data_IF_741886211969
#
_entry.id   IF_741886211969
#
_cell.length_a   1.000
_cell.length_b   1.000
_cell.length_c   1.000
_cell.angle_alpha   90.00
_cell.angle_beta   90.00
_cell.angle_gamma   90.00
#
_symmetry.space_group_name_H-M   'P 1'
#
loop_
_entity.id
_entity.type
_entity.pdbx_description
1 polymer ?
#
# COMPACT_ATOMS: atom_id res chain seq x y z
N UNK A 1 -41.60 -55.32 -3.42
CA UNK A 1 -40.63 -55.16 -4.50
C UNK A 1 -41.46 -54.13 -5.29
N UNK A 2 -40.12 -53.30 -5.52
CA UNK A 2 -40.49 -51.89 -6.70
C UNK A 2 -40.73 -52.03 -8.40
N UNK A 3 -40.93 -51.39 -9.01
CA UNK A 3 -39.83 -49.85 -9.68
C UNK A 3 -40.73 -49.18 -9.80
N UNK A 4 -40.08 -47.85 -9.57
CA UNK A 4 -39.65 -46.88 -10.83
C UNK A 4 -40.29 -46.25 -11.42
N UNK A 5 -41.17 -44.95 -11.85
CA UNK A 5 -40.34 -43.36 -11.69
C UNK A 5 -41.52 -42.38 -12.32
N UNK A 6 -40.73 -41.53 -12.12
CA UNK A 6 -40.84 -40.01 -12.38
C UNK A 6 -42.12 -38.47 -11.47
N UNK A 7 -41.39 -37.43 -11.54
CA UNK A 7 -40.59 -36.33 -11.90
C UNK A 7 -40.01 -35.62 -11.16
N UNK A 8 -38.71 -35.46 -11.06
CA UNK A 8 -37.87 -34.47 -10.41
C UNK A 8 -38.58 -33.14 -10.97
N UNK A 9 -38.52 -32.19 -9.87
CA UNK A 9 -39.03 -30.40 -10.46
C UNK A 9 -37.54 -29.99 -9.72
N UNK A 10 -37.16 -29.70 -10.62
CA UNK A 10 -35.74 -29.36 -10.58
C UNK A 10 -36.11 -27.61 -10.18
N UNK A 11 -35.76 -27.15 -8.91
CA UNK A 11 -36.23 -25.82 -8.62
C UNK A 11 -34.33 -25.42 -8.44
N UNK A 12 -34.10 -25.04 -9.59
CA UNK A 12 -32.46 -24.52 -9.56
C UNK A 12 -32.72 -23.25 -9.41
N UNK A 13 -32.80 -22.84 -8.39
CA UNK A 13 -32.13 -21.66 -7.88
C UNK A 13 -30.78 -21.32 -8.41
N UNK A 14 -31.08 -20.50 -9.11
CA UNK A 14 -29.61 -20.15 -10.14
C UNK A 14 -29.28 -19.32 -8.80
N UNK A 15 -28.06 -19.90 -7.82
CA UNK A 15 -26.94 -18.51 -7.19
C UNK A 15 -26.48 -18.15 -8.46
N UNK A 16 -26.85 -16.94 -8.40
CA UNK A 16 -25.93 -16.40 -9.48
C UNK A 16 -24.90 -15.19 -8.77
N UNK A 17 -23.69 -15.93 -9.41
CA UNK A 17 -22.10 -16.42 -8.84
C UNK A 17 -22.25 -14.61 -9.12
N UNK A 18 -22.27 -13.49 -7.98
CA UNK A 18 -22.18 -12.14 -8.21
C UNK A 18 -20.29 -12.11 -8.24
N UNK A 19 -19.78 -13.26 -8.15
CA UNK A 19 -18.47 -12.93 -9.22
C UNK A 19 -18.43 -12.97 -10.56
N UNK A 20 -19.07 -12.94 -11.25
CA UNK A 20 -19.28 -12.75 -12.46
C UNK A 20 -19.41 -11.08 -13.01
N UNK A 21 -18.04 -10.76 -13.27
CA UNK A 21 -17.66 -9.37 -14.10
C UNK A 21 -17.24 -8.33 -13.25
N UNK A 22 -16.78 -8.74 -12.18
CA UNK A 22 -16.24 -7.12 -11.90
C UNK A 22 -15.46 -6.56 -12.62
N UNK A 23 -15.87 -5.71 -13.19
CA UNK A 23 -14.75 -4.61 -14.09
C UNK A 23 -13.37 -4.12 -13.31
N UNK A 24 -12.24 -4.68 -14.25
CA UNK A 24 -11.02 -3.79 -14.00
C UNK A 24 -11.19 -2.31 -13.95
N UNK A 25 -10.42 -1.37 -12.98
CA UNK A 25 -9.99 -0.08 -13.13
C UNK A 25 -9.58 0.55 -13.78
N UNK A 26 -10.23 1.75 -14.94
CA UNK A 26 -10.23 2.47 -15.95
C UNK A 26 -8.45 2.84 -15.05
N UNK A 27 -7.69 3.01 -15.96
CA UNK A 27 -6.17 4.01 -15.93
C UNK A 27 -6.39 5.38 -15.20
N UNK A 28 -7.35 6.05 -15.81
CA UNK A 28 -7.52 7.04 -14.64
C UNK A 28 -7.73 6.86 -13.48
N UNK A 29 -8.72 6.50 -12.93
CA UNK A 29 -9.27 5.83 -11.73
C UNK A 29 -8.14 5.38 -10.86
N UNK A 30 -7.08 4.46 -11.06
CA UNK A 30 -6.17 4.29 -10.66
C UNK A 30 -5.16 5.48 -10.16
N UNK A 31 -4.74 6.49 -11.74
CA UNK A 31 -4.36 7.41 -11.29
C UNK A 31 -4.66 8.20 -10.30
N UNK A 32 -6.15 8.90 -10.50
CA UNK A 32 -6.39 9.82 -9.42
C UNK A 32 -6.33 9.23 -8.14
N UNK A 33 -6.18 7.65 -7.95
CA UNK A 33 -5.94 6.94 -6.72
C UNK A 33 -4.42 7.41 -6.11
N UNK A 34 -4.06 7.18 -6.74
CA UNK A 34 -2.68 7.71 -6.52
C UNK A 34 -1.86 8.89 -6.68
N UNK A 35 -3.24 9.60 -7.21
CA UNK A 35 -2.16 11.23 -6.93
C UNK A 35 -3.03 11.70 -5.65
N UNK A 36 -4.07 11.33 -5.18
CA UNK A 36 -4.58 11.66 -4.44
C UNK A 36 -4.07 11.51 -2.83
N UNK A 37 -3.44 9.92 -2.70
CA UNK A 37 -2.82 9.13 -2.15
C UNK A 37 -1.53 9.87 -1.72
N UNK A 38 -1.04 10.21 -2.68
CA UNK A 38 0.42 11.29 -2.94
C UNK A 38 1.62 10.44 -3.28
N UNK A 39 1.55 9.22 -3.72
CA UNK A 39 1.98 8.25 -4.04
C UNK A 39 3.22 8.76 -4.91
N UNK A 40 3.22 9.37 -5.69
CA UNK A 40 4.36 9.46 -6.70
C UNK A 40 5.06 11.06 -6.32
N UNK A 41 4.73 11.79 -5.31
CA UNK A 41 5.52 12.86 -4.26
C UNK A 41 6.08 12.21 -3.54
N UNK A 42 5.80 11.01 -2.49
CA UNK A 42 6.55 10.25 -1.83
C UNK A 42 7.71 8.99 -1.73
N UNK A 43 7.21 9.10 -3.52
CA UNK A 43 8.51 7.84 -4.41
C UNK A 43 9.32 8.79 -4.78
N UNK A 44 9.08 10.23 -5.18
CA UNK A 44 9.93 11.10 -5.10
C UNK A 44 11.35 11.88 -4.12
N UNK A 45 10.73 11.93 -3.15
CA UNK A 45 11.26 12.05 -1.34
C UNK A 45 11.50 10.83 -1.11
N UNK A 46 11.01 10.06 -1.40
CA UNK A 46 12.36 8.64 -1.00
C UNK A 46 13.35 8.74 -2.41
N UNK A 47 13.29 8.43 -3.38
CA UNK A 47 14.72 8.87 -4.11
C UNK A 47 15.83 9.88 -3.52
N UNK A 48 15.16 11.06 -3.37
CA UNK A 48 15.73 12.63 -3.11
C UNK A 48 16.56 12.34 -1.80
N UNK A 49 15.70 11.29 -1.05
CA UNK A 49 16.31 10.56 0.83
C UNK A 49 17.64 10.21 0.25
N UNK A 50 17.53 9.19 -0.72
CA UNK A 50 18.49 8.03 -0.94
C UNK A 50 20.50 8.79 -1.94
N UNK A 51 19.56 10.01 -2.59
CA UNK A 51 20.73 10.28 -3.37
C UNK A 51 22.14 10.80 -2.44
N UNK A 52 21.87 11.28 -1.25
CA UNK A 52 23.15 11.39 -0.63
C UNK A 52 23.85 10.23 0.17
N UNK A 53 23.22 9.04 0.09
CA UNK A 53 23.74 7.50 0.36
C UNK A 53 24.09 7.23 -1.22
N UNK A 54 23.41 7.22 -2.42
CA UNK A 54 24.42 7.37 -3.96
C UNK A 54 25.61 7.51 -3.77
N UNK A 55 25.63 9.21 -3.62
CA UNK A 55 26.56 9.58 -3.94
C UNK A 55 27.72 9.16 -2.85
N UNK A 56 27.76 9.17 -1.62
CA UNK A 56 29.05 8.38 -1.04
C UNK A 56 29.30 6.93 -2.07
N UNK A 57 28.47 6.26 -2.08
CA UNK A 57 28.77 5.26 -2.90
C UNK A 57 29.94 5.09 -4.23
N UNK A 58 29.28 5.85 -4.85
CA UNK A 58 29.78 6.25 -6.30
C UNK A 58 30.31 7.80 -6.35
N UNK A 59 31.85 8.12 -5.05
CA UNK A 59 32.50 9.37 -4.68
C UNK A 59 32.71 9.79 -6.38
N UNK A 60 33.35 9.16 -7.00
CA UNK A 60 34.20 9.78 -8.28
C UNK A 60 33.43 10.01 -9.11
N UNK A 61 32.26 10.16 -9.33
CA UNK A 61 30.82 10.44 -10.44
C UNK A 61 30.84 12.01 -10.12
N UNK A 62 30.92 12.85 -11.16
CA UNK A 62 30.62 14.63 -10.91
C UNK A 62 29.06 15.03 -10.12
N UNK A 63 29.23 16.11 -9.85
CA UNK A 63 28.47 16.58 -9.27
C UNK A 63 27.27 17.09 -10.30
N UNK A 64 27.30 17.08 -11.44
CA UNK A 64 26.79 17.38 -12.62
C UNK A 64 25.79 16.16 -13.26
N UNK A 65 26.23 14.96 -12.68
CA UNK A 65 25.98 13.42 -12.79
C UNK A 65 24.61 13.22 -11.99
N UNK A 66 24.68 14.04 -10.74
CA UNK A 66 23.85 14.06 -9.69
C UNK A 66 22.67 14.62 -9.77
N UNK A 67 23.08 15.97 -10.48
CA UNK A 67 22.17 16.76 -10.73
C UNK A 67 20.68 16.26 -11.96
N UNK A 68 21.90 15.63 -13.03
CA UNK A 68 20.77 14.88 -14.32
C UNK A 68 20.40 13.75 -13.47
N UNK A 69 20.87 13.09 -13.03
CA UNK A 69 19.60 11.94 -12.04
C UNK A 69 19.00 12.35 -11.07
N UNK A 70 19.40 13.47 -10.37
CA UNK A 70 18.01 14.00 -9.81
C UNK A 70 16.62 14.28 -10.53
N UNK A 71 17.32 15.03 -11.65
CA UNK A 71 16.16 15.59 -12.58
C UNK A 71 15.37 14.90 -13.39
N UNK A 72 15.67 13.31 -13.08
CA UNK A 72 15.10 12.13 -14.05
C UNK A 72 14.47 11.39 -13.40
N UNK A 73 14.03 11.57 -11.97
CA UNK A 73 13.15 11.47 -11.13
C UNK A 73 11.85 11.70 -11.07
N UNK A 74 10.54 10.71 -11.55
CA UNK A 74 9.75 11.23 -12.19
C UNK A 74 8.65 10.58 -11.54
N UNK A 75 7.74 10.72 -10.44
CA UNK A 75 6.80 10.36 -9.55
C UNK A 75 5.99 9.92 -10.71
N UNK A 76 5.44 10.56 -11.62
CA UNK A 76 4.44 10.04 -12.44
C UNK A 76 4.64 8.71 -13.27
N UNK A 77 6.11 8.92 -13.93
CA UNK A 77 6.17 7.52 -14.48
C UNK A 77 6.51 6.05 -13.59
N UNK A 78 6.65 6.56 -12.47
CA UNK A 78 6.06 5.04 -11.06
C UNK A 78 4.86 4.94 -11.34
N UNK A 79 3.68 5.92 -10.94
CA UNK A 79 2.54 5.67 -11.08
C UNK A 79 2.06 5.55 -12.27
N UNK A 80 2.51 5.46 -13.27
CA UNK A 80 2.53 4.53 -14.74
C UNK A 80 2.41 3.13 -14.49
N UNK A 81 3.70 2.88 -13.91
CA UNK A 81 4.34 1.86 -13.91
C UNK A 81 3.55 0.77 -13.20
N UNK A 82 2.78 1.24 -12.28
CA UNK A 82 1.86 0.69 -10.90
C UNK A 82 0.82 0.62 -11.11
N UNK A 83 0.09 0.98 -12.18
CA UNK A 83 -1.13 0.99 -12.32
C UNK A 83 -1.85 -0.48 -12.93
N UNK A 84 -0.92 -0.88 -13.60
CA UNK A 84 -1.24 -2.71 -14.02
C UNK A 84 -1.26 -3.74 -12.44
N UNK A 85 -0.54 -3.08 -11.65
CA UNK A 85 -0.97 -4.13 -10.33
C UNK A 85 -2.01 -3.97 -9.66
N UNK A 86 -2.71 -2.30 -9.60
CA UNK A 86 -3.51 -2.34 -9.45
C UNK A 86 -5.02 -2.89 -9.92
N UNK A 87 -4.94 -2.77 -11.18
CA UNK A 87 -5.51 -3.20 -12.00
C UNK A 87 -5.64 -4.70 -12.20
N UNK A 88 -4.38 -5.58 -11.37
CA UNK A 88 -4.70 -6.55 -11.26
C UNK A 88 -5.38 -7.22 -10.17
N UNK A 89 -5.29 -6.34 -9.08
CA UNK A 89 -5.80 -6.68 -7.76
C UNK A 89 -7.12 -5.88 -7.13
N UNK A 90 -7.25 -4.84 -8.43
CA UNK A 90 -8.68 -4.10 -7.06
C UNK A 90 -9.76 -4.32 -8.95
N UNK A 91 -10.97 -4.09 -8.39
CA UNK A 91 -12.20 -3.52 -8.90
C UNK A 91 -12.74 -2.19 -9.16
N UNK A 92 -12.98 -1.73 -10.27
CA UNK A 92 -13.57 -0.23 -10.41
C UNK A 92 -14.13 0.22 -9.23
N UNK A 93 -15.36 -1.18 -9.04
CA UNK A 93 -15.98 -0.48 -7.75
C UNK A 93 -14.98 -0.44 -6.07
N UNK A 94 -14.10 -0.64 -6.48
CA UNK A 94 -13.18 -0.79 -5.06
C UNK A 94 -12.18 0.44 -4.65
N UNK A 95 -11.60 0.80 -6.38
CA UNK A 95 -11.34 2.27 -6.49
C UNK A 95 -12.40 3.27 -6.79
N UNK A 96 -13.21 3.12 -6.56
CA UNK A 96 -14.49 4.46 -6.89
C UNK A 96 -14.83 4.16 -5.29
N UNK A 97 -14.62 3.13 -4.40
CA UNK A 97 -14.90 3.21 -3.33
C UNK A 97 -13.65 4.22 -2.08
N UNK A 98 -12.72 3.43 -2.31
CA UNK A 98 -11.71 4.21 -1.74
C UNK A 98 -11.88 5.73 -2.22
N UNK A 99 -11.78 6.03 -3.59
CA UNK A 99 -11.58 7.59 -4.05
C UNK A 99 -12.60 8.30 -3.40
N UNK A 100 -13.79 7.52 -3.32
CA UNK A 100 -14.77 8.14 -2.52
C UNK A 100 -14.76 8.90 -0.62
N UNK A 101 -14.05 7.86 -0.04
CA UNK A 101 -13.67 8.00 1.09
C UNK A 101 -12.30 8.97 1.61
N UNK A 102 -11.13 8.71 0.67
CA UNK A 102 -10.56 9.53 0.17
C UNK A 102 -10.36 11.22 -0.33
N UNK A 103 -11.63 11.48 -0.27
CA UNK A 103 -12.16 13.06 -1.13
C UNK A 103 -12.80 13.35 0.14
N UNK A 104 -13.60 12.37 1.12
CA UNK A 104 -14.47 13.15 2.66
C UNK A 104 -13.23 14.25 3.30
N UNK A 105 -14.01 14.56 4.06
CA UNK A 105 -13.73 15.72 5.24
C UNK A 105 -12.14 14.46 5.97
N UNK A 106 -12.95 13.10 6.58
CA UNK A 106 -12.67 12.29 6.98
C UNK A 106 -11.23 11.59 5.99
N UNK A 107 -11.35 10.93 4.85
CA UNK A 107 -10.51 10.74 4.46
C UNK A 107 -9.21 12.00 3.84
N UNK A 108 -9.37 12.42 3.85
CA UNK A 108 -8.51 14.15 3.92
C UNK A 108 -7.70 13.97 4.73
N UNK A 109 -8.68 14.30 6.04
CA UNK A 109 -7.77 14.73 7.10
C UNK A 109 -6.90 12.92 7.95
N UNK A 110 -7.20 11.67 7.13
CA UNK A 110 -6.56 10.65 7.25
C UNK A 110 -5.05 10.90 6.71
N UNK A 111 -5.31 11.31 5.61
CA UNK A 111 -3.74 11.58 4.58
C UNK A 111 -3.37 12.37 5.45
N UNK A 112 -3.30 13.39 6.06
CA UNK A 112 -3.00 14.32 6.50
C UNK A 112 -1.90 13.91 7.47
N UNK A 113 -2.64 12.97 8.64
CA UNK A 113 -2.49 13.55 9.96
C UNK A 113 -2.01 11.53 10.33
N UNK A 114 -1.85 10.81 9.13
CA UNK A 114 -1.40 9.60 8.83
C UNK A 114 -0.01 9.49 9.17
N UNK A 115 1.04 10.36 9.00
CA UNK A 115 2.59 10.00 8.71
C UNK A 115 2.87 10.81 9.90
N UNK A 116 1.95 11.86 10.93
CA UNK A 116 2.51 11.98 11.97
C UNK A 116 2.18 10.78 13.14
N UNK A 117 0.56 9.91 13.06
CA UNK A 117 0.11 8.97 13.52
C UNK A 117 1.22 7.87 13.61
N UNK A 118 1.87 7.75 12.74
CA UNK A 118 2.95 6.54 12.35
C UNK A 118 4.33 6.86 13.09
N UNK A 119 4.45 8.11 12.81
CA UNK A 119 6.08 8.88 13.62
C UNK A 119 6.02 8.66 14.85
N UNK A 120 4.63 8.80 16.17
CA UNK A 120 4.29 8.99 17.07
C UNK A 120 4.34 7.13 17.38
N UNK A 121 3.73 6.65 16.76
CA UNK A 121 3.55 5.47 16.86
C UNK A 121 4.64 4.34 16.96
N UNK A 122 6.29 4.76 16.46
CA UNK A 122 7.06 4.23 16.19
C UNK A 122 7.57 4.53 16.96
N UNK A 123 7.63 5.32 18.01
CA UNK A 123 8.27 6.23 19.33
C UNK A 123 7.79 5.15 20.46
N UNK A 124 6.46 5.50 20.49
CA UNK A 124 5.75 4.20 21.41
C UNK A 124 6.42 2.78 21.33
N UNK A 125 6.51 2.43 19.99
CA UNK A 125 6.86 0.91 19.95
C UNK A 125 8.73 0.81 20.27
N UNK A 126 9.33 1.61 19.92
CA UNK A 126 10.71 2.00 20.18
C UNK A 126 10.85 1.71 22.17
N UNK A 127 9.78 2.76 22.68
CA UNK A 127 10.13 2.60 24.17
C UNK A 127 9.59 1.19 24.58
N UNK A 128 8.95 0.56 24.38
CA UNK A 128 7.96 -0.83 24.57
C UNK A 128 8.94 -1.67 23.97
N UNK A 129 9.82 -1.47 23.48
CA UNK A 129 11.39 -2.39 22.95
C UNK A 129 11.66 -2.43 23.56
N UNK A 130 12.21 -1.01 23.96
CA UNK A 130 13.06 -1.04 25.49
C UNK A 130 12.66 -1.76 26.88
N UNK A 131 11.57 -2.03 27.11
CA UNK A 131 10.61 -2.05 28.46
C UNK A 131 10.60 -3.76 28.39
N UNK A 132 10.86 -4.58 27.18
CA UNK A 132 10.80 -5.56 26.58
C UNK A 132 12.25 -6.48 27.10
N UNK A 133 13.24 -5.56 26.57
CA UNK A 133 14.97 -5.94 27.01
C UNK A 133 14.88 -5.76 28.37
N UNK A 134 14.67 -4.83 29.04
CA UNK A 134 15.32 -4.76 30.56
C UNK A 134 14.43 -6.03 31.30
N UNK A 135 13.24 -6.16 31.07
CA UNK A 135 12.51 -7.34 31.39
C UNK A 135 13.60 -8.62 30.98
N UNK A 136 13.77 -8.89 29.82
CA UNK A 136 14.17 -10.26 29.35
C UNK A 136 15.78 -10.33 30.42
N UNK A 137 16.75 -9.33 29.96
CA UNK A 137 17.57 -9.15 30.85
C UNK A 137 17.49 -9.45 32.77
N UNK A 138 16.58 -8.81 32.95
CA UNK A 138 15.79 -9.08 34.71
C UNK A 138 16.25 -10.85 34.81
N UNK A 139 15.10 -11.43 34.33
CA UNK A 139 14.91 -12.93 34.29
C UNK A 139 15.95 -14.04 33.87
N UNK A 140 16.74 -13.10 32.89
CA UNK A 140 18.23 -13.82 32.56
C UNK A 140 18.78 -14.12 33.69
N UNK A 141 19.31 -12.78 34.37
CA UNK A 141 20.17 -12.92 35.72
C UNK A 141 19.62 -13.75 36.52
N UNK A 142 18.46 -13.74 36.79
CA UNK A 142 17.41 -14.54 38.05
C UNK A 142 17.36 -15.92 37.73
N UNK A 143 18.00 -16.47 36.31
CA UNK A 143 18.37 -17.94 36.31
C UNK A 143 19.88 -18.31 35.90
N UNK A 144 20.55 -17.15 36.74
CA UNK A 144 22.04 -17.70 36.30
C UNK A 144 22.30 -17.44 37.89
N UNK A 145 21.82 -16.68 38.92
CA UNK A 145 21.90 -16.87 40.15
C UNK A 145 21.50 -18.19 40.69
#
# INVERSE_FOLDING_TARGET
MKPFTSTLLTSLLVVFSAASWAEAPSRESVKELLQVTGAGNMAVQMMEQMIPSMKRMVPDAPEAFWDEFASQVDGGELEDMVIPIYQKHLTQADVNAQLKFLQSDAGQKMIKVQPLIMQESMMVGQEWGMKLMQRAQAKLKERQE
#
